data_IF_243111585803
#
_entry.id   IF_243111585803
#
_cell.length_a   1.000
_cell.length_b   1.000
_cell.length_c   1.000
_cell.angle_alpha   90.00
_cell.angle_beta   90.00
_cell.angle_gamma   90.00
#
_symmetry.space_group_name_H-M   'P 1'
#
loop_
_entity.id
_entity.type
_entity.pdbx_description
1 polymer ?
#
# COMPACT_ATOMS: atom_id res chain seq x y z
N UNK A 1 -2.73 -13.28 13.47
CA UNK A 1 -3.81 -12.90 12.10
C UNK A 1 -2.82 -11.62 11.60
N UNK A 2 -1.92 -10.96 12.48
CA UNK A 2 -1.33 -10.06 11.34
C UNK A 2 -0.35 -10.23 10.02
N UNK A 3 0.08 -11.50 9.65
CA UNK A 3 1.14 -12.00 8.92
C UNK A 3 0.15 -11.89 7.58
N UNK A 4 -1.15 -12.34 7.12
CA UNK A 4 -1.51 -13.09 5.94
C UNK A 4 -1.98 -11.73 5.12
N UNK A 5 -2.26 -10.06 5.65
CA UNK A 5 -2.86 -9.31 5.46
C UNK A 5 -1.49 -8.73 4.44
N UNK A 6 -0.46 -8.27 5.00
CA UNK A 6 0.79 -8.07 4.40
C UNK A 6 1.15 -8.50 3.21
N UNK A 7 1.32 -9.92 2.70
CA UNK A 7 1.29 -10.93 1.31
C UNK A 7 1.12 -10.39 0.37
N UNK A 8 -0.37 -10.05 0.18
CA UNK A 8 -0.97 -9.97 -0.59
C UNK A 8 -0.74 -8.84 -1.64
N UNK A 9 -0.62 -7.85 -0.59
CA UNK A 9 -0.58 -6.21 -1.38
C UNK A 9 0.45 -5.92 -2.33
N UNK A 10 1.53 -6.57 -1.78
CA UNK A 10 3.01 -6.44 -2.37
C UNK A 10 2.78 -7.11 -4.17
N UNK A 11 1.93 -7.89 -4.25
CA UNK A 11 2.36 -8.78 -5.31
C UNK A 11 1.70 -7.51 -6.49
N UNK A 12 0.71 -6.97 -6.33
CA UNK A 12 -0.16 -6.28 -7.30
C UNK A 12 0.10 -5.26 -7.72
N UNK A 13 0.96 -4.27 -7.03
CA UNK A 13 1.52 -2.96 -7.16
C UNK A 13 2.37 -2.59 -8.26
N UNK A 14 3.32 -3.84 -8.80
CA UNK A 14 3.64 -3.76 -10.22
C UNK A 14 3.21 -3.47 -11.60
N UNK A 15 2.11 -3.83 -11.51
CA UNK A 15 1.70 -4.01 -13.08
C UNK A 15 0.64 -2.72 -13.73
N UNK A 16 0.18 -1.91 -12.94
CA UNK A 16 -0.95 -0.83 -12.95
C UNK A 16 0.03 0.60 -12.99
N UNK A 17 0.97 0.71 -14.19
CA UNK A 17 1.34 1.73 -14.73
C UNK A 17 1.35 2.00 -16.18
N UNK A 18 0.14 2.67 -17.04
CA UNK A 18 0.16 3.07 -17.95
C UNK A 18 -1.68 3.78 -18.23
N UNK A 19 -1.14 5.02 -18.67
CA UNK A 19 -2.66 5.87 -19.01
C UNK A 19 -2.73 6.95 -18.20
N UNK A 20 -2.50 8.36 -18.78
CA UNK A 20 -3.00 9.49 -18.23
C UNK A 20 -3.99 10.16 -19.86
N UNK A 21 -4.90 10.80 -19.38
CA UNK A 21 -5.31 12.44 -19.86
C UNK A 21 -6.51 12.53 -19.44
N UNK A 22 -6.87 13.85 -18.95
CA UNK A 22 -7.84 14.62 -19.03
C UNK A 22 -9.12 14.23 -19.14
N UNK A 23 -9.88 15.44 -18.73
CA UNK A 23 -11.00 16.27 -19.11
C UNK A 23 -11.93 17.04 -18.08
N UNK A 24 -12.42 17.96 -18.39
CA UNK A 24 -12.93 19.73 -17.16
C UNK A 24 -14.75 19.44 -17.60
N UNK A 25 -14.91 19.86 -15.91
CA UNK A 25 -15.70 19.94 -15.36
C UNK A 25 -17.84 19.23 -15.55
N UNK A 26 -17.97 19.32 -14.32
CA UNK A 26 -19.04 19.82 -14.31
C UNK A 26 -19.80 18.63 -12.64
N UNK A 27 -20.58 19.23 -11.54
CA UNK A 27 -21.55 19.53 -10.65
C UNK A 27 -21.05 17.46 -9.91
N UNK A 28 -20.52 17.68 -8.54
CA UNK A 28 -20.78 16.13 -8.07
C UNK A 28 -21.61 15.57 -7.86
N UNK A 29 -21.81 14.39 -8.58
CA UNK A 29 -22.65 13.22 -8.20
C UNK A 29 -21.21 12.20 -7.61
N UNK A 30 -21.80 11.88 -6.06
CA UNK A 30 -21.60 11.18 -5.19
C UNK A 30 -21.34 9.70 -6.29
N UNK A 31 -20.29 9.34 -6.08
CA UNK A 31 -20.36 8.37 -6.83
C UNK A 31 -20.53 7.15 -6.40
N UNK A 32 -21.78 6.62 -6.84
CA UNK A 32 -22.51 5.67 -6.49
C UNK A 32 -22.00 4.26 -7.00
N UNK A 33 -21.16 3.74 -6.83
CA UNK A 33 -20.43 2.38 -7.64
C UNK A 33 -20.76 1.00 -6.66
N UNK A 34 -20.76 0.07 -7.41
CA UNK A 34 -20.69 -1.47 -6.51
C UNK A 34 -19.56 -1.43 -6.60
N UNK A 35 -19.18 -2.31 -5.05
CA UNK A 35 -17.49 -2.06 -5.31
C UNK A 35 -16.53 -3.66 -6.29
N UNK A 36 -17.26 -4.05 -6.68
CA UNK A 36 -17.44 -4.81 -7.83
C UNK A 36 -16.99 -4.31 -9.16
N UNK A 37 -17.53 -2.79 -8.97
CA UNK A 37 -16.96 -2.67 -10.48
C UNK A 37 -15.88 -1.60 -10.35
N UNK A 38 -15.15 -1.50 -9.02
CA UNK A 38 -14.01 -0.81 -9.14
C UNK A 38 -13.06 -0.85 -9.38
N UNK A 39 -12.25 -0.45 -10.76
CA UNK A 39 -10.85 -0.70 -10.49
C UNK A 39 -10.23 -0.22 -9.68
N UNK A 40 -9.04 -0.81 -10.17
CA UNK A 40 -7.68 -1.28 -8.77
C UNK A 40 -7.32 0.64 -8.55
N UNK A 41 -7.51 1.49 -9.47
CA UNK A 41 -6.57 2.20 -9.51
C UNK A 41 -8.14 3.60 -8.61
N UNK A 42 -9.11 3.04 -8.77
CA UNK A 42 -10.32 3.62 -7.95
C UNK A 42 -10.38 2.96 -6.94
N UNK A 43 -10.37 2.22 -6.30
CA UNK A 43 -10.06 1.62 -4.97
C UNK A 43 -8.78 2.21 -4.15
N UNK A 44 -8.10 2.38 -4.55
CA UNK A 44 -6.73 3.18 -4.53
C UNK A 44 -6.74 4.33 -4.00
N UNK A 45 -7.70 5.32 -4.99
CA UNK A 45 -8.38 6.85 -4.89
C UNK A 45 -8.90 6.68 -3.79
N UNK A 46 -9.67 5.78 -3.47
CA UNK A 46 -10.72 5.61 -2.04
C UNK A 46 -10.15 5.45 -1.08
N UNK A 47 -9.01 5.43 -1.09
CA UNK A 47 -8.19 5.11 0.20
C UNK A 47 -7.77 5.98 1.21
N UNK A 48 -7.97 6.80 2.58
CA UNK A 48 -8.13 7.71 3.03
C UNK A 48 -9.07 8.17 3.04
N UNK A 49 -9.92 7.98 2.48
CA UNK A 49 -11.64 8.83 2.08
C UNK A 49 -12.10 8.32 3.24
N UNK A 50 -12.90 9.42 3.60
CA UNK A 50 -14.50 8.57 4.21
C UNK A 50 -15.55 8.94 3.55
N UNK A 51 -16.04 7.62 3.56
CA UNK A 51 -16.98 7.00 2.98
C UNK A 51 -18.38 6.56 4.03
N UNK A 52 -19.30 5.90 2.98
CA UNK A 52 -20.63 5.44 3.66
C UNK A 52 -20.99 4.16 2.77
N UNK A 53 -20.91 3.11 3.71
CA UNK A 53 -21.02 1.95 2.82
C UNK A 53 -22.88 1.17 3.28
N UNK A 54 -23.22 1.29 2.08
CA UNK A 54 -24.62 0.72 2.41
C UNK A 54 -25.04 -1.03 2.65
N UNK A 55 -25.28 -1.69 3.56
CA UNK A 55 -25.16 -2.95 3.49
C UNK A 55 -26.69 -3.54 2.93
N UNK A 56 -26.49 -4.73 2.35
CA UNK A 56 -27.61 -5.44 1.99
C UNK A 56 -28.54 -6.00 2.88
N UNK A 57 -28.35 -5.48 4.45
CA UNK A 57 -29.15 -5.62 5.62
C UNK A 57 -30.06 -4.39 5.54
N UNK A 58 -29.93 -3.31 4.82
CA UNK A 58 -30.01 -1.93 5.08
C UNK A 58 -29.61 -1.61 6.29
N UNK A 59 -28.38 -1.44 6.77
CA UNK A 59 -27.65 -0.87 7.45
C UNK A 59 -26.84 -0.08 6.91
N UNK A 60 -26.87 0.96 7.18
CA UNK A 60 -25.30 2.11 6.68
C UNK A 60 -24.00 2.23 8.00
N UNK A 61 -22.91 1.40 6.94
CA UNK A 61 -21.43 2.16 7.82
C UNK A 61 -20.71 3.14 7.88
N UNK A 62 -20.11 4.02 8.36
CA UNK A 62 -19.42 5.12 8.10
C UNK A 62 -18.16 4.91 8.57
N UNK A 63 -16.95 5.06 7.93
CA UNK A 63 -15.57 5.57 8.24
C UNK A 63 -14.78 5.88 7.42
N UNK A 64 -13.81 5.81 7.62
CA UNK A 64 -12.36 5.91 6.58
C UNK A 64 -12.03 4.91 5.88
N UNK A 65 -11.66 4.96 4.55
CA UNK A 65 -11.28 3.48 4.00
C UNK A 65 -9.99 3.42 4.38
N UNK A 66 -9.61 1.95 4.58
CA UNK A 66 -8.02 1.59 4.91
C UNK A 66 -7.40 1.13 4.06
N UNK A 67 -8.33 -0.06 3.25
CA UNK A 67 -8.11 -0.51 2.49
C UNK A 67 -8.71 -1.57 1.85
N UNK A 68 -8.70 -2.13 0.12
CA UNK A 68 -9.46 -3.25 -0.06
C UNK A 68 -8.54 -4.54 -0.21
N UNK A 69 -9.68 -5.71 -0.04
CA UNK A 69 -9.35 -6.59 -0.93
C UNK A 69 -9.96 -6.76 -2.13
N UNK A 70 -8.33 -6.48 -3.15
CA UNK A 70 -9.12 -6.20 -5.03
C UNK A 70 -9.39 -7.76 -5.18
N UNK A 71 -9.50 -9.09 -4.04
CA UNK A 71 -9.98 -10.32 -4.54
C UNK A 71 -11.07 -10.46 -3.99
N UNK A 72 -11.87 -10.26 -3.01
CA UNK A 72 -13.16 -10.69 -2.55
C UNK A 72 -13.90 -9.46 -2.41
N UNK A 73 -13.26 -7.91 -2.98
CA UNK A 73 -13.71 -6.76 -2.69
C UNK A 73 -14.12 -6.38 -1.25
N UNK A 74 -13.69 -6.92 -0.28
CA UNK A 74 -13.81 -6.66 1.25
C UNK A 74 -13.47 -5.21 1.37
N UNK A 75 -13.59 -4.43 2.18
CA UNK A 75 -13.67 -2.99 2.18
C UNK A 75 -12.95 -3.32 3.93
N UNK A 76 -12.20 -2.69 4.22
CA UNK A 76 -11.58 -2.64 5.26
C UNK A 76 -11.55 -0.59 5.79
N UNK A 77 -11.98 -0.88 6.90
CA UNK A 77 -12.34 1.12 7.65
C UNK A 77 -12.37 0.75 8.55
N UNK A 78 -11.82 2.28 8.85
CA UNK A 78 -11.44 2.77 10.53
C UNK A 78 -12.89 3.90 10.81
N UNK A 79 -13.45 3.34 11.96
CA UNK A 79 -13.86 4.40 12.79
C UNK A 79 -13.02 5.00 13.69
N UNK A 80 -13.42 6.29 13.16
CA UNK A 80 -12.97 7.64 14.65
C UNK A 80 -13.53 7.64 15.68
N UNK A 81 -13.41 8.04 16.54
CA UNK A 81 -13.77 8.72 18.12
C UNK A 81 -13.63 10.78 17.36
N UNK A 82 -14.68 11.33 18.05
CA UNK A 82 -14.79 12.91 18.04
C UNK A 82 -13.65 13.36 17.91
N UNK A 83 -12.57 12.62 18.68
CA UNK A 83 -10.97 13.37 19.43
C UNK A 83 -9.89 12.87 18.11
N UNK A 84 -10.81 12.34 16.87
CA UNK A 84 -9.42 11.47 15.99
C UNK A 84 -9.22 11.24 15.88
N UNK A 85 -8.80 10.08 17.21
CA UNK A 85 -8.38 8.38 17.79
C UNK A 85 -9.26 7.25 17.32
N UNK A 86 -8.38 6.57 15.76
CA UNK A 86 -9.26 5.41 15.65
C UNK A 86 -9.71 4.76 16.77
N UNK A 87 -11.01 4.27 17.14
CA UNK A 87 -12.30 3.67 17.83
C UNK A 87 -12.18 2.20 17.44
N UNK A 88 -12.24 2.13 16.53
CA UNK A 88 -12.94 0.68 15.43
C UNK A 88 -11.80 0.46 14.40
N UNK A 89 -11.40 -0.71 13.96
CA UNK A 89 -11.57 -1.05 12.70
C UNK A 89 -12.91 -2.56 12.11
N UNK A 90 -13.44 -1.91 11.03
CA UNK A 90 -14.45 -3.31 10.51
C UNK A 90 -13.76 -3.61 9.23
N UNK A 91 -13.61 -4.83 9.24
CA UNK A 91 -14.10 -5.45 7.72
C UNK A 91 -15.11 -6.39 7.21
N UNK A 92 -15.82 -5.39 6.33
CA UNK A 92 -16.94 -5.59 5.15
C UNK A 92 -16.92 -5.89 4.17
N UNK A 93 -17.76 -7.44 3.96
CA UNK A 93 -17.36 -8.16 2.73
C UNK A 93 -18.07 -8.00 2.15
N UNK A 94 -17.51 -7.83 0.86
CA UNK A 94 -17.64 -7.46 -0.89
C UNK A 94 -19.41 -7.61 -1.21
N UNK A 95 -19.47 -9.06 -0.70
CA UNK A 95 -21.05 -9.56 -0.86
C UNK A 95 -22.12 -9.09 -0.02
N UNK A 96 -21.63 -8.42 1.31
CA UNK A 96 -22.22 -7.72 1.75
C UNK A 96 -23.30 -6.25 1.49
N UNK A 97 -21.82 -5.67 0.96
CA UNK A 97 -22.17 -4.19 0.16
C UNK A 97 -23.30 -3.60 -0.77
N UNK A 98 -23.99 -3.03 -0.78
CA UNK A 98 -24.95 -2.79 -1.80
C UNK A 98 -24.18 -1.17 -2.21
N UNK A 99 -23.73 -0.43 -1.99
CA UNK A 99 -23.39 0.73 -2.65
C UNK A 99 -22.40 1.32 -1.37
N UNK A 100 -21.42 1.87 -2.34
CA UNK A 100 -19.75 2.39 -1.82
C UNK A 100 -20.25 3.88 -1.76
N UNK A 101 -20.06 4.86 -0.88
CA UNK A 101 -20.65 6.40 -1.41
C UNK A 101 -19.44 7.07 -0.74
N UNK A 102 -18.42 7.79 -1.58
CA UNK A 102 -17.41 8.82 -0.66
C UNK A 102 -18.33 9.63 -0.36
N UNK A 103 -18.14 10.44 1.08
CA UNK A 103 -18.73 11.04 2.00
C UNK A 103 -17.90 12.85 1.35
N UNK A 104 -18.19 14.00 0.27
CA UNK A 104 -17.91 15.00 0.46
C UNK A 104 -18.54 16.05 1.43
N UNK A 105 -17.83 16.51 2.05
CA UNK A 105 -18.74 17.68 3.08
C UNK A 105 -18.18 18.02 3.93
N UNK A 106 -18.22 19.46 4.36
CA UNK A 106 -17.51 20.24 5.78
C UNK A 106 -18.09 19.33 6.95
N UNK A 107 -19.07 18.79 6.87
CA UNK A 107 -19.58 18.20 7.87
C UNK A 107 -19.75 16.43 7.80
N UNK A 108 -19.02 15.92 8.19
CA UNK A 108 -19.26 14.47 8.02
C UNK A 108 -19.21 13.63 9.16
N UNK A 109 -20.52 12.41 9.08
CA UNK A 109 -21.06 11.93 10.16
C UNK A 109 -19.73 11.23 11.00
N UNK A 110 -20.72 10.75 12.36
CA UNK A 110 -19.83 10.40 13.46
C UNK A 110 -19.12 9.18 12.78
N UNK A 111 -17.66 9.29 13.43
CA UNK A 111 -17.21 7.95 12.92
C UNK A 111 -16.29 7.99 11.70
N UNK A 112 -16.43 9.57 10.80
CA UNK A 112 -15.49 9.51 10.05
C UNK A 112 -14.76 11.24 10.25
N UNK A 113 -13.39 11.19 9.32
CA UNK A 113 -12.57 12.38 9.38
C UNK A 113 -12.17 12.85 8.52
N UNK A 114 -11.79 14.24 8.34
CA UNK A 114 -11.67 14.30 6.79
C UNK A 114 -10.15 14.36 6.44
N UNK A 115 -9.74 13.46 5.10
CA UNK A 115 -8.25 13.29 5.16
C UNK A 115 -7.71 14.41 5.50
N UNK A 116 -6.64 14.67 6.49
CA UNK A 116 -5.29 15.84 6.71
C UNK A 116 -4.35 14.83 6.38
N UNK A 117 -3.47 15.88 5.68
CA UNK A 117 -2.02 15.50 5.56
C UNK A 117 -1.01 14.52 6.29
N UNK A 118 -1.65 14.91 7.88
CA UNK A 118 -1.27 13.99 9.25
C UNK A 118 -1.98 12.29 8.89
N UNK A 119 -2.87 12.42 8.51
CA UNK A 119 -3.79 11.16 8.54
C UNK A 119 -3.20 10.22 7.49
N UNK A 120 -2.79 11.00 6.10
CA UNK A 120 -2.28 10.49 5.15
C UNK A 120 -0.98 9.77 5.65
N UNK A 121 -0.19 10.80 6.12
CA UNK A 121 1.58 10.26 6.36
C UNK A 121 0.92 9.29 7.74
N UNK A 122 0.34 9.11 8.56
CA UNK A 122 0.00 7.93 9.39
C UNK A 122 -0.47 6.21 8.35
N UNK A 123 -1.41 6.98 7.76
CA UNK A 123 -2.06 6.07 6.67
C UNK A 123 -0.78 5.48 6.17
N UNK A 124 -0.16 6.09 5.35
CA UNK A 124 1.06 5.75 4.50
C UNK A 124 2.52 5.10 5.49
N UNK A 125 2.57 5.00 6.55
CA UNK A 125 3.29 4.64 7.37
C UNK A 125 2.64 3.14 7.66
N UNK A 126 1.14 2.86 7.85
CA UNK A 126 -0.02 1.55 8.21
C UNK A 126 0.34 0.32 7.12
N UNK A 127 -0.08 1.47 5.79
CA UNK A 127 0.11 1.35 4.51
C UNK A 127 2.29 0.81 3.94
N UNK A 128 2.40 0.10 4.13
CA UNK A 128 3.63 0.69 3.25
C UNK A 128 3.58 0.97 2.04
N UNK A 129 3.45 2.61 1.47
CA UNK A 129 3.70 2.94 0.34
C UNK A 129 4.79 2.89 0.44
N UNK A 130 4.78 1.85 -1.27
CA UNK A 130 5.57 1.82 -1.93
C UNK A 130 6.68 2.68 -2.38
N UNK A 131 7.89 3.24 -1.98
CA UNK A 131 8.54 4.39 -1.84
C UNK A 131 8.30 4.56 -3.18
N UNK A 132 7.53 6.28 -3.83
CA UNK A 132 7.80 6.40 -5.34
C UNK A 132 8.63 7.10 -5.49
N UNK A 133 9.69 5.90 -6.00
CA UNK A 133 11.20 5.66 -6.49
C UNK A 133 10.71 5.64 -8.40
N UNK A 134 11.33 6.39 -8.96
CA UNK A 134 10.67 6.05 -10.66
C UNK A 134 11.37 4.22 -10.61
N UNK A 135 10.85 3.85 -11.58
CA UNK A 135 11.43 2.54 -12.51
C UNK A 135 13.20 2.52 -12.21
N UNK A 136 13.47 3.93 -13.02
CA UNK A 136 14.70 4.70 -12.87
C UNK A 136 15.72 4.39 -11.68
N UNK A 137 15.23 4.91 -10.99
CA UNK A 137 15.78 4.70 -9.35
C UNK A 137 15.67 3.43 -8.86
N UNK A 138 15.20 2.92 -8.86
CA UNK A 138 14.64 0.89 -8.36
C UNK A 138 15.81 0.11 -8.77
N UNK A 139 15.90 0.60 -10.35
CA UNK A 139 17.26 -0.39 -11.53
C UNK A 139 18.63 0.24 -10.99
N UNK A 140 18.61 1.81 -11.08
CA UNK A 140 19.95 2.37 -10.13
C UNK A 140 20.25 1.61 -8.53
N UNK A 141 19.24 1.54 -7.82
CA UNK A 141 19.24 1.22 -6.86
C UNK A 141 19.83 -0.71 -6.52
N UNK A 142 19.14 -1.31 -7.40
CA UNK A 142 19.21 -2.76 -7.69
C UNK A 142 20.78 -2.71 -8.21
N UNK A 143 21.07 -2.01 -9.23
CA UNK A 143 22.55 -2.05 -10.02
C UNK A 143 23.77 -1.97 -8.75
N UNK A 144 23.57 -0.83 -7.98
CA UNK A 144 24.44 -0.28 -6.44
C UNK A 144 24.09 -1.63 -5.52
N UNK A 145 23.24 -1.98 -5.40
CA UNK A 145 23.41 -3.15 -4.42
C UNK A 145 23.75 -4.57 -5.00
N UNK A 146 23.62 -4.77 -6.12
CA UNK A 146 24.39 -6.04 -6.75
C UNK A 146 25.64 -5.76 -6.84
N UNK A 147 26.77 -4.63 -7.48
CA UNK A 147 27.97 -4.58 -7.60
C UNK A 147 28.27 -4.35 -6.23
N UNK A 148 27.92 -3.88 -4.71
CA UNK A 148 28.45 -3.56 -3.59
C UNK A 148 28.63 -4.79 -3.20
N UNK A 149 27.39 -5.71 -3.07
CA UNK A 149 27.72 -7.21 -2.42
C UNK A 149 28.65 -7.91 -3.31
N UNK A 150 28.79 -7.92 -4.76
CA UNK A 150 29.50 -8.70 -4.95
C UNK A 150 31.12 -8.37 -5.03
N UNK A 151 31.33 -6.60 -4.99
CA UNK A 151 32.43 -6.19 -3.94
C UNK A 151 33.19 -6.31 -2.66
N UNK A 152 31.77 -6.68 -1.74
CA UNK A 152 31.89 -7.45 -0.47
C UNK A 152 32.38 -9.19 -0.92
N UNK A 153 32.26 -9.58 -2.03
CA UNK A 153 32.29 -10.93 -2.42
C UNK A 153 31.40 -12.00 -1.76
N UNK A 154 30.47 -11.32 -1.59
CA UNK A 154 29.19 -11.86 -1.44
C UNK A 154 28.02 -12.45 -2.86
N UNK A 155 28.27 -13.76 -2.60
CA UNK A 155 27.28 -14.31 -4.32
C UNK A 155 25.83 -13.74 -4.32
N UNK A 156 25.83 -13.55 -5.28
CA UNK A 156 24.49 -13.12 -5.36
C UNK A 156 23.90 -13.81 -6.88
N UNK A 157 22.64 -14.26 -7.05
CA UNK A 157 22.04 -14.91 -8.16
C UNK A 157 20.82 -13.74 -8.38
N UNK A 158 20.30 -13.44 -9.67
CA UNK A 158 19.28 -12.71 -10.05
C UNK A 158 18.39 -13.69 -10.43
N UNK A 159 17.32 -13.99 -9.73
CA UNK A 159 16.37 -14.66 -10.30
C UNK A 159 15.26 -14.18 -11.20
N UNK A 160 14.69 -14.87 -12.04
CA UNK A 160 13.66 -14.73 -13.01
C UNK A 160 12.58 -13.71 -12.46
N UNK A 161 12.09 -13.82 -11.47
CA UNK A 161 10.96 -12.78 -10.73
C UNK A 161 11.92 -11.58 -10.67
N UNK A 162 12.78 -11.09 -11.17
CA UNK A 162 13.54 -9.82 -10.67
C UNK A 162 13.84 -9.53 -9.40
N UNK A 163 13.89 -10.84 -7.97
CA UNK A 163 14.35 -10.40 -7.48
C UNK A 163 16.34 -10.98 -7.04
N UNK A 164 16.65 -10.50 -5.84
CA UNK A 164 17.98 -10.97 -5.90
C UNK A 164 17.91 -11.99 -4.93
N UNK A 165 19.20 -12.94 -4.73
CA UNK A 165 19.28 -13.96 -3.87
C UNK A 165 20.75 -13.97 -3.55
N UNK A 166 20.68 -14.33 -2.46
CA UNK A 166 21.98 -13.88 -1.24
C UNK A 166 22.25 -15.27 -1.14
N UNK A 167 23.31 -16.06 -1.28
CA UNK A 167 23.76 -17.28 -0.68
C UNK A 167 22.49 -18.39 -0.21
N UNK A 168 21.88 -18.25 -1.46
CA UNK A 168 20.80 -19.18 -1.59
C UNK A 168 19.50 -18.74 -0.09
N UNK A 169 19.84 -17.94 0.31
CA UNK A 169 19.21 -18.47 2.18
C UNK A 169 18.45 -16.90 2.21
N UNK A 170 18.76 -16.00 1.39
CA UNK A 170 18.18 -14.66 1.64
C UNK A 170 18.12 -14.07 0.45
N UNK A 171 16.61 -13.28 0.10
CA UNK A 171 15.81 -12.81 -1.01
C UNK A 171 15.78 -11.24 -0.68
N UNK A 172 16.09 -10.75 -1.73
CA UNK A 172 16.20 -8.87 -1.70
C UNK A 172 14.92 -8.72 -2.56
N UNK A 173 13.61 -8.34 -2.43
CA UNK A 173 13.21 -8.22 -3.59
C UNK A 173 13.00 -6.07 -3.99
N UNK A 174 12.41 -5.83 -4.86
CA UNK A 174 12.06 -4.37 -5.21
C UNK A 174 10.92 -4.00 -4.11
N UNK A 175 11.32 -2.38 -4.04
CA UNK A 175 12.13 -1.79 -4.09
C UNK A 175 13.81 -1.69 -3.70
N UNK A 176 14.33 -2.86 -3.22
CA UNK A 176 15.36 -2.95 -3.05
C UNK A 176 16.30 -2.22 -1.79
N UNK A 177 15.43 -1.76 -0.68
CA UNK A 177 15.93 -1.28 0.61
C UNK A 177 16.06 -2.25 1.76
N UNK A 178 16.80 -1.48 2.99
CA UNK A 178 17.34 -2.24 3.92
C UNK A 178 16.06 -3.07 4.09
N UNK A 179 14.77 -2.64 4.04
CA UNK A 179 13.48 -3.55 4.64
C UNK A 179 12.93 -4.31 3.60
N UNK A 180 13.64 -4.45 2.53
CA UNK A 180 13.07 -4.94 1.36
C UNK A 180 13.68 -7.19 1.08
N UNK A 181 14.39 -7.08 2.77
CA UNK A 181 15.47 -7.99 2.62
C UNK A 181 14.55 -9.46 3.34
N UNK A 182 14.66 -10.47 2.96
CA UNK A 182 13.39 -11.64 3.71
C UNK A 182 14.59 -12.99 4.03
N UNK A 183 14.88 -13.39 5.01
CA UNK A 183 15.43 -14.44 5.25
C UNK A 183 14.73 -14.86 6.46
N UNK A 184 14.52 -16.68 6.52
CA UNK A 184 14.13 -17.30 7.48
C UNK A 184 15.03 -17.16 9.09
N UNK A 185 16.10 -16.94 9.08
CA UNK A 185 17.20 -16.98 9.47
C UNK A 185 17.34 -15.47 10.27
N UNK A 186 16.98 -15.09 11.47
CA UNK A 186 17.13 -13.58 11.98
C UNK A 186 17.96 -13.09 12.38
N UNK A 187 19.03 -13.61 12.43
CA UNK A 187 20.93 -13.25 12.63
C UNK A 187 21.42 -13.01 11.62
N UNK A 188 21.10 -13.68 10.44
CA UNK A 188 21.72 -13.75 9.15
C UNK A 188 20.81 -12.06 8.55
N UNK A 189 19.42 -12.31 8.46
CA UNK A 189 18.88 -10.95 8.26
C UNK A 189 19.61 -10.12 8.63
N UNK A 190 19.67 -9.64 10.26
CA UNK A 190 20.17 -8.48 10.93
C UNK A 190 21.55 -8.15 10.31
N UNK A 191 21.96 -9.28 10.16
CA UNK A 191 23.90 -9.11 9.73
C UNK A 191 23.75 -8.33 8.56
N UNK A 192 23.01 -8.75 7.63
CA UNK A 192 22.56 -8.73 5.62
C UNK A 192 22.29 -7.09 6.12
N UNK A 193 21.05 -6.72 6.86
CA UNK A 193 20.40 -5.51 7.14
C UNK A 193 21.69 -4.60 7.53
N UNK A 194 22.85 -4.88 8.55
CA UNK A 194 23.62 -4.12 8.55
C UNK A 194 24.88 -4.08 7.38
N UNK A 195 25.07 -4.77 6.39
CA UNK A 195 26.00 -4.91 5.50
C UNK A 195 24.81 -3.56 4.65
N UNK A 196 23.92 -3.88 3.98
CA UNK A 196 23.13 -2.96 2.92
C UNK A 196 23.18 -1.40 3.55
N UNK A 197 23.34 -1.28 4.68
CA UNK A 197 22.98 0.13 5.49
C UNK A 197 24.37 0.89 4.92
N UNK A 198 25.41 0.20 4.93
CA UNK A 198 26.64 0.64 4.20
C UNK A 198 26.60 0.82 2.30
N UNK A 199 26.07 0.39 1.81
CA UNK A 199 25.95 0.88 0.36
C UNK A 199 25.82 2.05 0.26
N UNK A 200 26.51 2.72 -0.81
CA UNK A 200 27.26 4.43 -0.84
C UNK A 200 25.87 5.08 -1.42
N UNK A 201 25.11 5.91 -0.88
CA UNK A 201 24.12 6.62 -1.22
C UNK A 201 24.82 7.93 -2.44
N UNK A 202 24.14 7.80 -3.23
CA UNK A 202 24.83 8.78 -4.13
C UNK A 202 24.63 10.61 -3.71
N UNK A 203 25.62 11.16 -3.67
CA UNK A 203 25.88 12.24 -3.00
C UNK A 203 25.22 12.94 -4.61
N UNK A 204 24.31 13.46 -4.73
CA UNK A 204 24.24 14.39 -5.87
C UNK A 204 25.68 15.51 -6.04
N UNK A 205 26.12 15.30 -7.10
CA UNK A 205 26.94 16.20 -7.71
C UNK A 205 26.13 16.65 -8.70
#
# INVERSE_FOLDING_TARGET
MHIFFSKYIHIFAIRSASLTQNNHGSMEEACTSSVFTLSISEMYGLCGQPVAVDLVNNKTVCGDVFTFDPISHSVVIIVFACNAEPKKIRVIPGISIKHLRKLNGEQLPDGCIKKTPELEHWLGRLLRTAPQSSKQQILERRKRLVEWLEQNQIRVKNNNDGSVSVFGVMRIVAPFTIEDCFCDNAVILSRMKRLISKVPEMSSL
#
